data_IF_242633721206
#
_entry.id   IF_242633721206
#
_cell.length_a   1.000
_cell.length_b   1.000
_cell.length_c   1.000
_cell.angle_alpha   90.00
_cell.angle_beta   90.00
_cell.angle_gamma   90.00
#
_symmetry.space_group_name_H-M   'P 1'
#
loop_
_entity.id
_entity.type
_entity.pdbx_description
1 polymer ?
#
# COMPACT_ATOMS: atom_id res chain seq x y z
N UNK A 1 -32.64 -7.70 9.72
CA UNK A 1 -31.76 -6.28 11.02
C UNK A 1 -31.07 -5.88 10.29
N UNK A 2 -31.13 -4.58 9.70
CA UNK A 2 -29.79 -3.85 9.09
C UNK A 2 -29.21 -2.69 9.90
N UNK A 3 -28.03 -3.59 10.13
CA UNK A 3 -27.20 -2.68 11.23
C UNK A 3 -26.26 -1.78 10.38
N UNK A 4 -26.51 -0.41 10.85
CA UNK A 4 -25.14 0.55 10.14
C UNK A 4 -23.93 0.70 10.75
N UNK A 5 -22.89 0.40 10.44
CA UNK A 5 -21.86 0.69 11.20
C UNK A 5 -21.05 2.07 10.44
N UNK A 6 -20.02 2.42 11.77
CA UNK A 6 -19.64 3.84 10.51
C UNK A 6 -18.56 3.53 11.03
N UNK A 7 -17.84 3.86 9.63
CA UNK A 7 -16.26 3.21 9.04
C UNK A 7 -15.26 3.43 9.94
N UNK A 8 -14.40 2.93 10.32
CA UNK A 8 -13.22 3.27 11.15
C UNK A 8 -12.57 4.33 10.95
N UNK A 9 -12.41 5.32 12.05
CA UNK A 9 -11.84 6.39 12.26
C UNK A 9 -10.18 6.13 12.60
N UNK A 10 -9.57 7.02 11.84
CA UNK A 10 -8.07 7.32 12.12
C UNK A 10 -7.43 5.99 11.14
N UNK A 11 -6.14 6.33 11.38
CA UNK A 11 -4.84 5.64 10.69
C UNK A 11 -4.67 4.26 10.74
N UNK A 12 -4.80 3.86 12.34
CA UNK A 12 -4.42 2.58 13.36
C UNK A 12 -5.96 1.46 12.85
N UNK A 13 -7.17 2.10 12.91
CA UNK A 13 -8.28 1.07 12.64
C UNK A 13 -8.55 1.39 11.30
N UNK A 14 -8.00 2.17 9.98
CA UNK A 14 -7.92 1.75 8.86
C UNK A 14 -6.96 0.71 8.39
N UNK A 15 -5.97 0.82 9.07
CA UNK A 15 -4.80 -0.57 8.49
C UNK A 15 -5.64 -1.88 9.58
N UNK A 16 -5.98 -1.46 10.47
CA UNK A 16 -6.63 -2.96 11.02
C UNK A 16 -7.74 -3.30 10.61
N UNK A 17 -8.74 -2.41 9.68
CA UNK A 17 -9.51 -3.00 8.96
C UNK A 17 -9.50 -3.55 7.72
N UNK A 18 -7.87 -2.81 6.95
CA UNK A 18 -7.63 -3.81 5.28
C UNK A 18 -6.68 -4.43 5.58
N UNK A 19 -6.20 -4.64 6.62
CA UNK A 19 -4.74 -5.45 7.15
C UNK A 19 -5.01 -6.19 7.82
N UNK A 20 -5.75 -6.58 8.86
CA UNK A 20 -5.95 -7.43 10.18
C UNK A 20 -7.28 -8.07 9.39
N UNK A 21 -8.09 -8.02 8.94
CA UNK A 21 -9.32 -8.73 8.10
C UNK A 21 -8.68 -10.01 6.98
N UNK A 22 -7.26 -10.05 6.75
CA UNK A 22 -7.22 -10.91 5.48
C UNK A 22 -6.10 -11.86 5.94
N UNK A 23 -6.13 -13.29 6.08
CA UNK A 23 -5.59 -14.38 7.08
C UNK A 23 -4.38 -14.65 6.05
N UNK A 24 -5.29 -15.05 4.25
CA UNK A 24 -3.82 -14.45 3.35
C UNK A 24 -2.59 -14.01 3.06
N UNK A 25 -2.25 -12.95 4.05
CA UNK A 25 -1.36 -11.74 4.30
C UNK A 25 -0.32 -13.06 5.32
N UNK A 26 -0.45 -13.76 6.01
CA UNK A 26 0.24 -15.31 6.78
C UNK A 26 0.31 -16.65 6.20
N UNK A 27 -0.25 -16.09 4.50
CA UNK A 27 0.44 -17.47 3.78
C UNK A 27 1.84 -17.58 3.43
N UNK A 28 2.73 -18.67 4.51
CA UNK A 28 3.60 -18.84 4.35
C UNK A 28 4.50 -18.74 2.55
N UNK A 29 3.77 -19.05 1.85
CA UNK A 29 4.75 -19.23 0.59
C UNK A 29 4.42 -17.65 -0.34
N UNK A 30 4.16 -16.54 0.55
CA UNK A 30 4.29 -15.04 -0.34
C UNK A 30 5.78 -14.62 0.22
N UNK A 31 6.20 -13.86 -1.15
CA UNK A 31 7.19 -13.61 -1.00
C UNK A 31 7.43 -12.23 -0.26
N UNK A 32 8.62 -11.85 0.13
CA UNK A 32 8.46 -10.82 1.55
C UNK A 32 8.78 -9.65 1.05
N UNK A 33 9.33 -9.30 -0.43
CA UNK A 33 8.98 -8.06 -0.78
C UNK A 33 6.88 -7.77 -1.01
N UNK A 34 6.67 -8.51 -1.25
CA UNK A 34 4.84 -8.69 -1.59
C UNK A 34 4.53 -8.41 -0.62
N UNK A 35 4.88 -9.00 0.43
CA UNK A 35 4.18 -8.14 1.80
C UNK A 35 4.37 -7.37 2.28
N UNK A 36 5.32 -6.44 2.01
CA UNK A 36 5.73 -5.29 2.47
C UNK A 36 5.34 -4.19 0.96
N UNK A 37 5.27 -4.25 0.16
CA UNK A 37 4.48 -3.63 -0.91
C UNK A 37 2.97 -4.00 -0.59
N UNK A 38 2.57 -4.63 -0.37
CA UNK A 38 1.32 -4.99 0.21
C UNK A 38 0.39 -4.20 1.26
N UNK A 39 1.81 -3.98 2.32
CA UNK A 39 0.94 -3.11 3.50
C UNK A 39 1.38 -1.56 3.60
N UNK A 40 2.37 -1.34 2.39
CA UNK A 40 2.97 0.00 1.65
C UNK A 40 1.23 0.73 1.07
N UNK A 41 0.43 -0.80 0.24
CA UNK A 41 -0.77 -0.23 -0.14
C UNK A 41 -1.33 0.11 0.92
N UNK A 42 -1.84 -0.93 2.05
CA UNK A 42 -2.96 -0.43 2.53
C UNK A 42 -2.95 0.87 3.11
N UNK A 43 -1.67 0.82 3.75
CA UNK A 43 -1.05 2.20 3.82
C UNK A 43 -1.44 3.60 2.75
N UNK A 44 -0.84 3.78 1.80
CA UNK A 44 -1.47 4.65 0.68
C UNK A 44 -3.09 4.59 0.86
N UNK A 45 -3.83 3.61 0.86
CA UNK A 45 -5.18 3.56 0.74
C UNK A 45 -6.38 4.07 2.16
N UNK A 46 -5.66 3.60 3.30
CA UNK A 46 -5.89 4.21 4.32
C UNK A 46 -5.43 5.92 4.39
N UNK A 47 -4.78 6.44 4.12
CA UNK A 47 -4.25 7.85 3.78
C UNK A 47 -4.96 8.71 3.25
N UNK A 48 -5.18 8.13 1.67
CA UNK A 48 -6.46 8.84 1.13
C UNK A 48 -7.98 8.48 1.41
N UNK A 49 -8.35 7.37 2.33
CA UNK A 49 -9.75 7.46 3.08
C UNK A 49 -9.48 8.81 4.39
N UNK A 50 -8.10 8.89 5.01
CA UNK A 50 -8.66 9.80 6.11
C UNK A 50 -8.25 11.11 5.09
N UNK A 51 -7.50 11.51 4.00
CA UNK A 51 -7.72 12.62 3.79
C UNK A 51 -9.03 13.22 3.51
N UNK A 52 -9.66 12.57 3.28
CA UNK A 52 -11.84 12.91 2.94
C UNK A 52 -12.00 13.94 3.97
N UNK A 53 -11.41 13.82 5.77
CA UNK A 53 -11.56 14.53 7.14
C UNK A 53 -11.15 15.89 6.57
N UNK A 54 -10.03 16.19 5.75
CA UNK A 54 -9.82 17.72 5.47
C UNK A 54 -10.08 18.40 4.71
N UNK A 55 -11.49 17.74 3.89
CA UNK A 55 -11.79 18.68 2.65
C UNK A 55 -10.67 18.99 1.76
N UNK A 56 -11.03 20.06 1.24
CA UNK A 56 -9.97 21.15 0.37
C UNK A 56 -8.72 21.49 0.71
N UNK A 57 -8.70 20.54 2.37
CA UNK A 57 -7.40 21.12 2.81
C UNK A 57 -6.25 20.37 2.10
N UNK A 58 -5.60 20.97 0.83
CA UNK A 58 -4.45 20.11 0.41
C UNK A 58 -4.87 19.01 -0.48
N UNK A 59 -6.19 19.16 -0.82
CA UNK A 59 -7.30 18.50 -1.53
C UNK A 59 -7.80 19.05 -2.54
N UNK A 60 -7.93 19.85 -3.89
CA UNK A 60 -8.78 20.46 -4.80
C UNK A 60 -10.42 19.76 -4.29
N UNK A 61 -10.70 18.61 -4.92
CA UNK A 61 -12.00 18.55 -4.45
C UNK A 61 -11.95 17.20 -3.53
N UNK A 62 -12.93 17.17 -3.14
CA UNK A 62 -12.95 15.50 -2.17
C UNK A 62 -13.58 14.20 -2.58
N UNK A 63 -12.81 13.64 -3.06
CA UNK A 63 -13.05 12.55 -4.01
C UNK A 63 -13.36 10.83 -2.50
N UNK A 64 -14.09 9.98 -3.25
CA UNK A 64 -14.45 9.04 -2.04
C UNK A 64 -13.72 7.95 -2.72
N UNK A 65 -12.85 7.09 -2.01
CA UNK A 65 -12.35 6.06 -2.46
C UNK A 65 -12.76 5.23 -1.74
N UNK A 66 -12.84 3.49 -2.20
CA UNK A 66 -13.51 2.61 -1.58
C UNK A 66 -12.77 1.00 -1.68
N UNK A 67 -12.89 0.09 -0.72
CA UNK A 67 -12.36 -0.99 -0.53
C UNK A 67 -12.15 -1.61 -1.91
N UNK A 68 -13.17 -1.63 -2.75
CA UNK A 68 -12.66 -1.66 -4.35
C UNK A 68 -11.86 -1.22 -5.09
N UNK A 69 -11.06 -0.05 -4.86
CA UNK A 69 -9.79 0.73 -5.49
C UNK A 69 -8.69 -0.21 -4.97
N UNK A 70 -8.93 -0.65 -3.54
CA UNK A 70 -8.07 -1.19 -2.99
C UNK A 70 -7.77 -3.00 -3.47
N UNK A 71 -8.68 -3.86 -3.06
CA UNK A 71 -9.21 -4.68 -3.83
C UNK A 71 -8.42 -4.76 -5.16
N UNK A 72 -8.80 -3.94 -6.57
CA UNK A 72 -7.95 -4.06 -7.29
C UNK A 72 -7.06 -3.70 -7.40
N UNK A 73 -6.16 -3.19 -7.24
CA UNK A 73 -4.67 -2.41 -6.74
C UNK A 73 -4.10 -3.94 -6.13
N UNK A 74 -4.83 -4.38 -5.08
CA UNK A 74 -3.85 -6.08 -4.66
C UNK A 74 -3.91 -7.05 -5.76
N UNK A 75 -4.86 -7.11 -6.39
CA UNK A 75 -4.80 -8.35 -7.69
C UNK A 75 -3.63 -7.75 -8.31
N UNK A 76 -3.55 -6.16 -8.80
CA UNK A 76 -2.24 -6.02 -9.89
C UNK A 76 -1.27 -5.80 -8.92
N UNK A 77 -0.66 -6.06 -7.72
CA UNK A 77 0.17 -5.95 -7.30
C UNK A 77 0.46 -7.55 -7.14
N UNK A 78 -0.21 -8.56 -6.77
CA UNK A 78 -0.22 -9.91 -6.90
C UNK A 78 0.23 -10.39 -7.97
N UNK A 79 -0.34 -10.15 -9.17
CA UNK A 79 0.00 -10.56 -10.27
C UNK A 79 1.50 -9.89 -10.95
N UNK A 80 1.80 -8.92 -10.31
CA UNK A 80 2.94 -7.65 -10.59
C UNK A 80 4.23 -8.85 -10.17
N UNK A 81 3.76 -8.63 -8.77
CA UNK A 81 5.24 -9.47 -7.52
C UNK A 81 4.76 -10.73 -6.88
N UNK A 82 3.80 -11.51 -6.90
CA UNK A 82 3.33 -12.27 -6.42
C UNK A 82 4.13 -13.92 -6.83
N UNK A 83 3.91 -13.96 -8.38
CA UNK A 83 4.89 -14.88 -8.55
C UNK A 83 5.50 -14.68 -10.22
N UNK A 84 7.18 -15.31 -9.98
CA UNK A 84 7.49 -15.45 -11.74
C UNK A 84 6.37 -16.58 -12.34
N UNK A 85 6.90 -16.72 -13.86
CA UNK A 85 6.43 -17.22 -15.13
C UNK A 85 6.74 -18.88 -14.58
N UNK A 86 7.75 -19.04 -13.50
CA UNK A 86 8.60 -20.62 -13.41
C UNK A 86 7.56 -20.21 -11.93
N UNK A 87 6.61 -19.89 -11.28
CA UNK A 87 6.23 -20.03 -9.78
C UNK A 87 7.26 -19.90 -8.54
N UNK A 88 8.33 -19.36 -8.60
CA UNK A 88 8.99 -18.94 -7.82
C UNK A 88 8.27 -17.38 -7.31
N UNK A 89 9.11 -17.23 -5.95
CA UNK A 89 8.89 -16.09 -5.15
C UNK A 89 9.67 -14.95 -5.80
N UNK A 90 9.01 -13.86 -5.84
CA UNK A 90 9.69 -12.98 -6.68
C UNK A 90 10.89 -12.30 -5.64
N UNK A 91 11.29 -12.95 -4.38
CA UNK A 91 12.15 -12.58 -3.74
C UNK A 91 13.39 -12.97 -4.07
N UNK A 92 13.55 -14.35 -4.81
CA UNK A 92 14.51 -14.72 -5.84
C UNK A 92 15.75 -13.56 -7.08
N UNK A 93 14.10 -13.19 -7.43
CA UNK A 93 14.71 -11.87 -8.58
C UNK A 93 15.35 -10.67 -8.02
N UNK A 94 14.93 -10.59 -7.15
CA UNK A 94 15.30 -9.29 -6.02
C UNK A 94 16.67 -9.38 -5.63
N UNK A 95 16.98 -10.59 -5.18
CA UNK A 95 18.08 -11.23 -4.39
C UNK A 95 19.64 -11.43 -5.55
N UNK A 96 18.51 -11.43 -6.98
CA UNK A 96 19.50 -11.73 -8.25
C UNK A 96 19.59 -10.44 -8.99
N UNK A 97 19.33 -9.27 -8.21
CA UNK A 97 19.94 -7.68 -8.84
C UNK A 97 18.91 -6.73 -9.63
N UNK A 98 17.75 -8.09 -10.24
CA UNK A 98 16.80 -7.16 -11.03
C UNK A 98 15.62 -5.99 -9.96
N UNK A 99 15.65 -5.20 -10.52
CA UNK A 99 15.09 -4.19 -10.41
C UNK A 99 13.51 -4.31 -10.55
N UNK A 100 12.89 -4.22 -9.73
CA UNK A 100 11.64 -3.90 -9.29
C UNK A 100 10.55 -2.84 -10.24
N UNK A 101 9.73 -2.65 -10.99
CA UNK A 101 9.58 -1.68 -12.12
C UNK A 101 8.67 -1.02 -11.74
N UNK A 102 9.29 -0.34 -10.39
CA UNK A 102 8.37 0.88 -9.22
C UNK A 102 7.60 1.92 -10.30
N UNK A 103 8.33 2.38 -11.49
CA UNK A 103 7.39 3.20 -12.25
C UNK A 103 6.40 3.12 -13.11
N UNK A 104 6.53 1.64 -13.45
CA UNK A 104 4.81 0.68 -14.02
C UNK A 104 3.84 1.07 -12.59
N UNK A 105 4.36 -0.32 -11.83
CA UNK A 105 3.77 -0.07 -10.72
C UNK A 105 3.10 1.05 -9.73
N UNK A 106 3.93 2.35 -9.78
CA UNK A 106 3.02 3.57 -9.37
C UNK A 106 1.86 3.97 -10.32
N UNK A 107 2.69 4.03 -11.44
CA UNK A 107 1.87 3.95 -12.36
C UNK A 107 0.38 3.39 -12.61
N UNK A 108 0.49 2.02 -12.25
CA UNK A 108 -0.99 1.44 -12.37
C UNK A 108 -1.85 1.96 -11.09
N UNK A 109 -1.09 2.10 -9.77
CA UNK A 109 -1.64 2.31 -8.94
C UNK A 109 -2.35 3.86 -8.67
N UNK A 110 -1.73 4.54 -9.19
CA UNK A 110 -2.01 6.08 -8.60
C UNK A 110 -2.57 6.53 -10.31
N UNK A 111 -2.40 6.31 -10.96
CA UNK A 111 -2.98 6.69 -12.56
C UNK A 111 -3.54 5.96 -12.95
N UNK A 112 -4.08 4.83 -13.22
CA UNK A 112 -4.96 3.94 -13.66
C UNK A 112 -6.26 3.90 -12.95
N UNK A 113 -5.90 3.56 -11.50
CA UNK A 113 -6.93 2.87 -10.69
C UNK A 113 -7.49 4.05 -10.02
N UNK A 114 -6.26 4.95 -8.90
CA UNK A 114 -7.15 5.50 -8.20
C UNK A 114 -7.05 7.26 -8.91
N UNK A 115 -6.40 7.22 -9.88
CA UNK A 115 -6.59 8.34 -10.65
C UNK A 115 -7.71 8.41 -11.08
N UNK A 116 -8.27 7.31 -11.84
CA UNK A 116 -9.47 7.57 -12.55
C UNK A 116 -10.63 8.32 -11.85
N UNK A 117 -10.46 8.16 -10.60
CA UNK A 117 -11.36 8.69 -9.63
C UNK A 117 -11.15 10.69 -9.50
N UNK A 118 -10.10 10.66 -9.52
CA UNK A 118 -9.40 12.29 -9.98
C UNK A 118 -9.59 12.87 -11.01
N UNK A 119 -10.31 13.99 -10.59
CA UNK A 119 -10.86 15.01 -11.98
C UNK A 119 -9.83 15.79 -11.82
N UNK A 120 -9.25 16.39 -10.81
CA UNK A 120 -8.40 17.38 -10.78
C UNK A 120 -7.03 16.71 -11.41
N UNK A 121 -6.24 17.78 -12.12
CA UNK A 121 -4.87 17.79 -12.44
C UNK A 121 -3.88 17.56 -11.37
N UNK A 122 -4.29 19.00 -10.54
CA UNK A 122 -3.01 19.48 -9.58
C UNK A 122 -3.05 18.11 -8.13
N UNK A 123 -4.88 17.41 -7.96
CA UNK A 123 -4.90 16.47 -6.99
C UNK A 123 -4.28 14.87 -7.45
N UNK A 124 -4.42 14.98 -8.75
CA UNK A 124 -3.49 13.49 -9.95
C UNK A 124 -2.19 13.77 -9.27
N UNK A 125 -1.63 14.77 -9.97
CA UNK A 125 -0.09 14.74 -9.64
C UNK A 125 0.28 14.60 -7.87
N UNK A 126 -0.48 15.15 -6.83
CA UNK A 126 -0.16 14.60 -5.57
C UNK A 126 -0.43 13.59 -5.47
N UNK A 127 -1.57 12.43 -5.90
CA UNK A 127 -1.74 11.46 -6.10
C UNK A 127 -0.74 10.37 -6.38
N UNK A 128 0.18 11.16 -7.33
CA UNK A 128 1.38 10.24 -8.06
C UNK A 128 2.56 10.40 -6.91
N UNK A 129 2.61 11.70 -6.21
CA UNK A 129 3.85 12.35 -5.37
C UNK A 129 3.51 10.99 -3.89
N UNK A 130 2.89 10.84 -3.58
CA UNK A 130 2.25 9.76 -2.45
C UNK A 130 2.43 8.33 -2.92
N UNK A 131 2.18 8.22 -4.34
CA UNK A 131 2.70 6.85 -4.65
C UNK A 131 3.62 6.78 -4.65
N UNK A 132 4.76 7.55 -5.66
CA UNK A 132 6.21 7.57 -5.65
C UNK A 132 7.38 7.43 -3.73
N UNK A 133 6.56 8.29 -2.95
CA UNK A 133 7.13 8.27 -2.07
C UNK A 133 6.92 7.02 -1.33
N UNK A 134 6.15 6.20 -1.65
CA UNK A 134 5.48 4.82 -0.61
C UNK A 134 5.97 3.63 -1.06
N UNK A 135 5.88 3.61 -2.44
CA UNK A 135 6.49 2.46 -3.59
C UNK A 135 7.68 2.61 -4.67
N UNK A 136 8.80 2.21 -3.81
CA UNK A 136 10.31 2.71 -4.17
C UNK A 136 10.95 1.35 -3.41
N UNK A 137 12.47 1.37 -3.90
CA UNK A 137 13.12 0.59 -3.14
C UNK A 137 13.03 0.77 -1.66
N UNK A 138 13.18 1.42 -1.36
CA UNK A 138 13.03 2.01 0.60
C UNK A 138 12.23 0.90 1.31
N UNK A 139 11.23 0.80 1.03
CA UNK A 139 9.80 -0.15 0.97
C UNK A 139 10.59 -1.68 1.37
N UNK A 140 11.07 -2.05 0.41
CA UNK A 140 11.75 -3.29 0.82
C UNK A 140 12.89 -3.43 1.72
N UNK A 141 13.70 -2.49 1.56
CA UNK A 141 14.48 -2.65 2.48
C UNK A 141 14.33 -2.31 3.68
N UNK A 142 14.84 -3.16 4.60
CA UNK A 142 14.32 -3.24 6.11
C UNK A 142 14.46 -2.10 6.92
N UNK A 143 15.25 -0.88 6.72
CA UNK A 143 15.50 0.22 7.57
C UNK A 143 15.28 1.55 7.18
N UNK A 144 14.91 1.44 5.90
CA UNK A 144 14.81 2.53 5.43
C UNK A 144 13.44 3.06 5.03
N UNK A 145 12.17 2.42 5.24
CA UNK A 145 10.96 2.63 4.98
C UNK A 145 10.52 3.78 6.22
N UNK A 146 10.56 4.73 6.10
CA UNK A 146 10.32 5.69 7.36
C UNK A 146 8.58 6.91 6.55
N UNK A 147 7.59 6.05 7.05
CA UNK A 147 6.39 7.00 6.18
C UNK A 147 6.40 8.15 7.01
N UNK A 148 6.64 8.57 8.18
CA UNK A 148 6.66 9.73 8.86
C UNK A 148 7.87 10.66 8.72
N UNK A 149 9.23 10.00 8.17
CA UNK A 149 10.21 11.07 8.36
C UNK A 149 10.80 11.39 9.38
N UNK A 150 10.26 11.20 10.49
CA UNK A 150 11.07 11.59 11.75
C UNK A 150 11.16 9.84 12.91
N UNK A 151 12.11 9.44 13.40
CA UNK A 151 12.55 8.37 14.08
C UNK A 151 11.16 8.25 15.18
N UNK A 152 10.65 8.90 15.61
CA UNK A 152 9.49 8.73 16.80
C UNK A 152 8.37 8.72 16.56
N UNK A 153 7.99 8.66 15.17
CA UNK A 153 6.95 8.32 14.20
C UNK A 153 6.98 7.58 13.57
N UNK A 154 7.71 6.59 13.45
CA UNK A 154 8.13 5.83 12.59
C UNK A 154 7.49 4.33 13.43
N UNK A 155 6.76 3.86 12.22
CA UNK A 155 6.22 2.29 12.64
C UNK A 155 7.36 0.87 12.52
N UNK A 156 7.38 0.16 13.23
CA UNK A 156 8.16 -1.03 12.39
C UNK A 156 7.27 -1.96 12.17
N UNK A 157 8.25 -2.34 11.03
CA UNK A 157 7.02 -3.04 9.93
C UNK A 157 6.60 -4.96 11.09
N UNK A 158 5.13 -4.81 11.42
CA UNK A 158 4.99 -5.77 12.31
C UNK A 158 5.92 -7.50 12.25
N UNK A 159 6.38 -7.39 11.12
CA UNK A 159 6.61 -9.00 10.31
C UNK A 159 8.26 -9.16 10.57
N UNK A 160 8.87 -8.21 10.95
CA UNK A 160 10.62 -8.42 11.50
C UNK A 160 10.60 -8.76 12.89
N UNK A 161 9.58 -8.60 13.48
CA UNK A 161 9.77 -9.18 15.37
C UNK A 161 9.47 -10.81 15.47
N UNK A 162 8.72 -11.52 14.22
CA UNK A 162 8.65 -12.70 13.98
C UNK A 162 9.88 -13.86 13.81
N UNK A 163 10.99 -13.36 12.70
CA UNK A 163 12.08 -13.72 12.47
C UNK A 163 13.04 -13.68 13.69
N UNK A 164 12.89 -12.63 14.59
CA UNK A 164 13.50 -12.98 16.02
C UNK A 164 13.70 -13.64 17.04
N UNK A 165 12.28 -14.43 17.26
CA UNK A 165 11.68 -15.30 18.28
C UNK A 165 12.23 -17.07 17.75
N UNK A 166 13.35 -17.26 17.27
CA UNK A 166 13.61 -18.61 16.41
C UNK A 166 15.16 -18.43 18.00
#
# INVERSE_FOLDING_TARGET
>A
MKITQEPPKGIKSGMLKVYGGKQEFQAVDQSRAFRKALFGLAWFHTILIERKKFKSLGWNVTYAFNDSDYNVCEDLLANYMGKSEDGKPVDEFYQKGQPIAWSALQYLIASCNYGGRVTDDRDRRLLEVYAKEIFNDNLILPERWKPYGTEELNYQYPFDEAANKT
#
